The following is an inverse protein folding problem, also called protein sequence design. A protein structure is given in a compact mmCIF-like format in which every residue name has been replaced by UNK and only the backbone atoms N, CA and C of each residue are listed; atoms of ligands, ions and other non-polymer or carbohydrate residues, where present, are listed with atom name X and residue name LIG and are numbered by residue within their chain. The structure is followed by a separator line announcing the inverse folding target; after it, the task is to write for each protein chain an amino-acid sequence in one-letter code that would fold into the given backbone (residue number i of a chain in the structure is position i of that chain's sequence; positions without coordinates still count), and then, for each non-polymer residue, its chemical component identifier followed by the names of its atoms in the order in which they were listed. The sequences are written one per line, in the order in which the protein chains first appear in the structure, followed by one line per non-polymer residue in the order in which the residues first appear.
data_IF_829333247566
#
_entry.id   IF_829333247566
#
_cell.length_a   1.000
_cell.length_b   1.000
_cell.length_c   1.000
_cell.angle_alpha   90.00
_cell.angle_beta   90.00
_cell.angle_gamma   90.00
#
_symmetry.space_group_name_H-M   'P 1'
#
loop_
_entity.id
_entity.type
_entity.pdbx_description
1 polymer ?
#
# COMPACT_ATOMS: atom_id res chain seq x y z
N UNK A 1 19.08 3.31 2.44
CA UNK A 1 18.64 3.98 3.11
C UNK A 1 17.01 4.10 1.93
N UNK A 2 17.43 5.10 0.89
CA UNK A 2 16.15 5.49 0.01
C UNK A 2 15.60 4.76 0.07
N UNK A 3 15.26 3.44 -0.66
CA UNK A 3 14.71 2.43 -1.17
C UNK A 3 14.36 1.14 -0.24
N UNK A 4 14.91 1.25 1.10
CA UNK A 4 14.65 0.40 2.02
C UNK A 4 13.81 1.30 3.15
N UNK A 5 13.77 2.14 3.50
CA UNK A 5 13.76 3.05 4.39
C UNK A 5 12.34 4.65 4.03
N UNK A 6 12.73 4.60 3.53
CA UNK A 6 11.61 6.15 2.70
C UNK A 6 10.51 5.84 2.18
N UNK A 7 10.50 4.80 1.50
CA UNK A 7 9.03 4.31 1.26
C UNK A 7 8.06 3.08 1.81
N UNK A 8 8.57 3.14 3.12
CA UNK A 8 8.01 1.88 4.07
C UNK A 8 6.81 3.36 4.93
N UNK A 9 5.97 3.02 4.87
CA UNK A 9 4.76 3.65 6.00
C UNK A 9 5.59 4.25 7.46
N UNK A 10 4.93 5.34 7.88
CA UNK A 10 3.98 6.22 7.10
C UNK A 10 4.26 7.39 6.23
N UNK A 11 5.49 7.38 5.53
CA UNK A 11 5.37 8.20 4.21
C UNK A 11 4.78 7.46 3.23
N UNK A 12 4.42 8.71 2.98
CA UNK A 12 2.99 8.33 1.23
C UNK A 12 3.97 8.20 0.12
N UNK A 13 3.48 7.67 -0.57
CA UNK A 13 4.46 7.68 -2.07
C UNK A 13 3.63 7.61 -3.34
N UNK A 14 3.85 7.89 -4.43
CA UNK A 14 2.66 8.24 -5.47
C UNK A 14 2.04 6.72 -5.22
N UNK A 15 1.97 5.60 -5.14
CA UNK A 15 1.42 3.83 -5.13
C UNK A 15 0.66 4.13 -3.75
N UNK A 16 0.45 4.85 -2.83
CA UNK A 16 -0.47 4.64 -1.80
C UNK A 16 -1.76 5.45 -2.36
N UNK A 17 -1.96 5.85 -3.29
CA UNK A 17 -3.15 6.59 -3.92
C UNK A 17 -4.50 5.09 -4.18
N UNK A 18 -3.09 3.73 -4.26
CA UNK A 18 -4.32 3.06 -5.39
C UNK A 18 -4.09 1.85 -4.35
N UNK A 19 -3.15 1.88 -4.09
CA UNK A 19 -2.64 0.19 -2.82
C UNK A 19 -2.71 0.15 -1.50
N UNK A 20 -3.11 1.79 -1.17
CA UNK A 20 -2.93 1.88 0.45
C UNK A 20 -1.52 2.13 0.89
N UNK A 21 -1.19 1.98 1.84
CA UNK A 21 0.32 1.69 3.07
C UNK A 21 0.59 0.33 2.36
N UNK A 22 2.28 0.58 1.92
CA UNK A 22 2.52 -0.82 1.48
C UNK A 22 3.91 -0.78 2.01
N UNK A 23 3.68 -1.69 3.08
CA UNK A 23 4.90 -2.22 3.47
C UNK A 23 6.04 -3.27 2.98
N UNK A 24 7.90 -3.08 3.33
CA UNK A 24 8.46 -4.70 2.97
C UNK A 24 8.80 -4.58 1.48
N UNK A 25 8.26 -3.64 0.62
CA UNK A 25 7.98 -3.64 -0.90
C UNK A 25 9.41 -3.88 -1.77
N UNK A 26 10.67 -3.65 -1.19
CA UNK A 26 11.65 -3.75 -1.41
C UNK A 26 12.37 -5.50 -1.34
N UNK A 27 11.98 -5.99 -0.55
CA UNK A 27 11.94 -7.19 0.43
C UNK A 27 10.73 -8.41 -0.43
N UNK A 28 10.06 -7.76 -0.78
CA UNK A 28 8.69 -8.54 -1.66
C UNK A 28 9.12 -8.63 -2.64
N UNK A 29 10.05 -7.76 -3.65
CA UNK A 29 10.67 -7.82 -5.07
C UNK A 29 11.39 -8.78 -4.84
N UNK A 30 12.55 -8.42 -4.04
CA UNK A 30 13.74 -9.34 -4.12
C UNK A 30 12.84 -10.77 -3.78
N UNK A 31 12.25 -11.15 -3.05
CA UNK A 31 11.98 -12.60 -3.23
C UNK A 31 10.73 -12.94 -4.03
N UNK A 32 10.33 -12.00 -5.28
CA UNK A 32 9.51 -12.44 -6.34
C UNK A 32 8.40 -12.47 -6.12
N UNK A 33 7.89 -11.80 -5.03
CA UNK A 33 6.41 -12.24 -4.58
C UNK A 33 5.52 -11.35 -5.41
N UNK A 34 3.99 -11.05 -5.18
CA UNK A 34 2.79 -10.63 -6.36
C UNK A 34 1.87 -10.26 -4.83
N UNK A 35 1.68 -8.51 -5.14
CA UNK A 35 0.59 -7.88 -4.42
C UNK A 35 -0.41 -8.52 -4.96
N UNK A 36 -1.47 -8.65 -4.28
CA UNK A 36 -3.01 -9.35 -4.56
C UNK A 36 -3.86 -8.70 -3.87
N UNK A 37 -4.93 -8.27 -4.19
CA UNK A 37 -6.25 -7.80 -3.95
C UNK A 37 -6.46 -8.51 -3.14
N UNK A 38 -7.05 -8.20 -2.04
CA UNK A 38 -7.94 -9.35 -0.50
C UNK A 38 -9.23 -9.04 -0.61
N UNK A 39 -10.18 -10.11 -1.01
CA UNK A 39 -11.54 -10.14 -1.29
C UNK A 39 -11.65 -10.38 0.68
N UNK A 40 -12.83 -8.35 0.57
CA UNK A 40 -12.93 -8.39 1.96
C UNK A 40 -14.43 -8.98 2.04
N UNK A 41 -14.38 -10.01 3.18
CA UNK A 41 -15.89 -10.83 3.34
C UNK A 41 -16.22 -9.20 3.75
N UNK A 42 -17.52 -8.86 2.85
CA UNK A 42 -18.00 -7.40 3.52
C UNK A 42 -19.40 -8.34 4.59
N UNK A 43 -19.64 -7.73 5.65
CA UNK A 43 -20.45 -8.09 7.10
C UNK A 43 -20.31 -7.67 8.54
N UNK A 44 -20.13 -6.56 8.73
CA UNK A 44 -19.84 -5.65 9.79
C UNK A 44 -19.81 -4.14 9.88
N UNK A 45 -20.86 -3.03 10.23
CA UNK A 45 -19.57 -2.05 10.39
C UNK A 45 -19.39 -2.62 12.02
N UNK A 46 -18.47 -1.34 12.11
CA UNK A 46 -17.93 -1.58 13.61
C UNK A 46 -17.86 -0.35 14.17
N UNK A 47 -18.24 0.01 14.96
CA UNK A 47 -18.24 1.41 15.80
C UNK A 47 -17.36 2.05 15.99
N UNK A 48 -17.04 3.43 15.58
CA UNK A 48 -15.68 4.23 16.66
C UNK A 48 -16.02 4.08 17.73
N UNK A 49 -14.37 3.80 18.49
CA UNK A 49 -13.97 4.50 19.50
C UNK A 49 -12.17 3.82 19.90
N UNK A 50 -11.80 5.15 19.31
CA UNK A 50 -10.72 5.95 19.93
C UNK A 50 -9.28 5.23 20.18
N UNK A 51 -8.30 5.72 19.86
CA UNK A 51 -6.36 5.57 20.86
C UNK A 51 -5.89 4.88 20.65
N UNK A 52 -4.61 4.51 20.00
CA UNK A 52 -3.34 3.99 20.05
C UNK A 52 -2.99 2.93 19.23
N UNK A 53 -2.32 3.76 18.15
CA UNK A 53 -1.27 3.24 17.40
C UNK A 53 -0.83 2.10 16.93
N UNK A 54 -2.02 1.43 16.01
CA UNK A 54 -1.50 0.04 15.41
C UNK A 54 -3.02 -0.55 14.40
N UNK A 55 -3.12 0.81 13.33
CA UNK A 55 -4.80 0.45 12.92
C UNK A 55 -4.44 -0.37 11.66
N UNK A 56 -3.62 -1.32 11.65
CA UNK A 56 -3.47 -2.01 10.00
C UNK A 56 -4.74 -2.65 9.87
N UNK A 57 -5.60 -1.35 9.40
CA UNK A 57 -6.48 -1.87 8.54
C UNK A 57 -6.05 -3.14 7.74
N UNK A 58 -6.14 -4.13 7.41
CA UNK A 58 -5.96 -5.52 6.30
C UNK A 58 -5.79 -4.50 5.51
N UNK A 59 -4.86 -4.35 4.54
CA UNK A 59 -4.49 -3.39 3.41
C UNK A 59 -5.75 -4.39 2.88
N UNK A 60 -6.47 -3.94 1.67
CA UNK A 60 -6.83 -4.02 0.17
C UNK A 60 -6.07 -5.11 -0.67
N UNK A 61 -4.77 -4.96 -0.39
CA UNK A 61 -3.42 -5.99 -0.91
C UNK A 61 -2.92 -6.24 0.04
N UNK A 62 -2.42 -7.57 -0.35
CA UNK A 62 -1.20 -8.37 0.53
C UNK A 62 -0.07 -8.83 -0.09
N UNK A 63 1.01 -9.27 -0.28
CA UNK A 63 1.95 -9.78 -0.73
C UNK A 63 1.61 -11.55 -0.78
N UNK A 64 1.83 -12.55 -1.49
CA UNK A 64 1.68 -13.18 -1.82
C UNK A 64 2.83 -14.05 -2.77
N UNK A 65 3.34 -15.60 -2.43
CA UNK A 65 3.94 -16.19 -3.39
C UNK A 65 3.51 -16.68 -4.81
N UNK A 66 4.22 -16.65 -5.77
CA UNK A 66 3.65 -16.76 -7.01
C UNK A 66 2.73 -18.38 -7.44
N UNK A 67 3.07 -19.18 -6.63
CA UNK A 67 2.34 -20.57 -6.08
C UNK A 67 1.25 -20.80 -6.08
N UNK A 68 1.13 -19.56 -4.94
CA UNK A 68 -0.12 -19.05 -4.21
C UNK A 68 -1.47 -18.83 -5.21
N UNK A 69 -1.09 -18.27 -6.49
CA UNK A 69 -1.93 -17.54 -7.33
C UNK A 69 -2.77 -18.91 -7.81
N UNK A 70 -4.09 -19.38 -7.53
CA UNK A 70 -4.29 -20.55 -8.49
C UNK A 70 -5.15 -19.51 -9.74
N UNK A 71 -4.90 -20.39 -10.88
CA UNK A 71 -4.88 -19.87 -12.22
C UNK A 71 -7.03 -19.08 -12.45
N UNK A 72 -7.75 -19.47 -11.14
CA UNK A 72 -9.03 -18.96 -11.03
C UNK A 72 -9.39 -17.60 -11.11
N UNK A 73 -9.74 -16.78 -12.24
CA UNK A 73 -9.88 -14.95 -11.89
C UNK A 73 -8.59 -14.45 -11.32
N UNK A 74 -7.69 -13.75 -11.87
CA UNK A 74 -6.87 -13.09 -11.40
C UNK A 74 -7.77 -11.58 -11.05
N UNK A 75 -7.32 -11.89 -9.79
CA UNK A 75 -7.87 -10.06 -9.13
C UNK A 75 -6.89 -9.54 -9.22
N UNK A 76 -6.69 -7.93 -9.23
CA UNK A 76 -6.47 -7.26 -9.54
C UNK A 76 -4.47 -7.15 -9.13
N UNK A 77 -3.23 -8.09 -10.06
CA UNK A 77 -2.57 -8.51 -9.38
C UNK A 77 -1.04 -7.85 -9.41
N UNK A 78 -0.21 -7.51 -9.50
CA UNK A 78 1.19 -6.87 -10.04
C UNK A 78 2.48 -7.49 -9.17
N UNK A 79 3.25 -7.48 -9.78
CA UNK A 79 4.54 -8.06 -9.51
C UNK A 79 5.24 -6.76 -8.39
N UNK A 80 5.87 -7.18 -7.46
CA UNK A 80 6.22 -6.22 -6.17
C UNK A 80 7.42 -5.47 -7.07
N UNK A 81 8.45 -6.38 -7.84
CA UNK A 81 9.50 -5.75 -8.69
C UNK A 81 8.77 -4.50 -9.72
N UNK A 82 7.57 -5.06 -9.85
CA UNK A 82 6.75 -3.67 -11.12
C UNK A 82 6.62 -2.59 -10.29
N UNK A 83 6.18 -2.61 -9.03
CA UNK A 83 6.05 -1.52 -8.56
C UNK A 83 7.18 -0.98 -8.10
N UNK A 84 8.26 -1.55 -7.45
CA UNK A 84 9.64 -1.07 -7.22
C UNK A 84 9.75 -0.09 -8.12
N UNK A 85 9.59 -0.14 -9.69
CA UNK A 85 10.40 0.43 -10.73
C UNK A 85 9.45 1.13 -11.27
N UNK A 86 7.96 1.35 -10.96
CA UNK A 86 7.16 2.95 -10.51
C UNK A 86 7.34 3.55 -9.51
N UNK A 87 7.88 3.22 -8.05
CA UNK A 87 8.12 4.24 -7.28
C UNK A 87 8.79 5.51 -7.72
N UNK A 88 8.45 6.77 -7.62
CA UNK A 88 8.74 8.01 -8.14
C UNK A 88 9.23 8.92 -7.04
N UNK A 89 8.08 8.71 -6.21
CA UNK A 89 8.58 10.13 -4.74
C UNK A 89 8.14 9.16 -3.46
N UNK A 90 8.60 9.54 -2.41
CA UNK A 90 8.34 9.11 -1.04
C UNK A 90 8.20 10.63 -0.32
N UNK A 91 7.22 10.71 0.51
CA UNK A 91 7.26 12.53 1.64
C UNK A 91 8.20 11.58 2.89
N UNK A 92 9.11 12.80 3.24
CA UNK A 92 9.09 12.66 4.22
C UNK A 92 8.89 13.96 4.83
N UNK A 93 8.60 13.74 6.45
CA UNK A 93 8.12 14.95 7.14
C UNK A 93 6.56 15.58 6.78
N UNK A 94 7.12 17.21 7.38
CA UNK A 94 5.66 17.53 7.16
C UNK A 94 4.77 17.46 5.70
N UNK A 95 3.64 17.34 5.44
CA UNK A 95 3.18 16.67 4.21
C UNK A 95 2.36 17.88 3.90
N UNK A 96 2.46 18.78 2.72
CA UNK A 96 1.56 19.81 2.65
C UNK A 96 0.26 19.46 1.57
N UNK A 97 -0.90 20.07 2.78
CA UNK A 97 -2.11 20.04 2.15
C UNK A 97 -2.59 20.75 1.11
N UNK A 98 -2.40 20.27 -0.44
CA UNK A 98 -3.10 20.77 -1.52
C UNK A 98 -4.78 21.42 -1.73
N UNK A 99 -5.22 20.88 -1.17
CA UNK A 99 -7.06 21.14 -0.65
C UNK A 99 -7.11 22.30 -0.30
N UNK A 100 -6.10 23.19 0.51
CA UNK A 100 -5.97 24.49 1.25
C UNK A 100 -5.65 25.33 0.01
N UNK A 101 -4.95 25.33 -0.73
CA UNK A 101 -4.64 26.16 -1.64
C UNK A 101 -5.26 26.07 -2.90
N UNK A 102 -6.12 25.06 -3.07
CA UNK A 102 -6.83 25.47 -4.57
C UNK A 102 -8.39 26.00 -4.09
N UNK A 103 -8.94 26.41 -2.82
CA UNK A 103 -10.22 27.65 -2.64
C UNK A 103 -10.31 28.78 -3.27
N UNK A 104 -9.45 29.32 -3.63
CA UNK A 104 -9.68 30.31 -4.46
C UNK A 104 -9.17 30.45 -5.96
N UNK A 105 -10.47 30.17 -6.41
CA UNK A 105 -10.71 30.41 -7.80
C UNK A 105 -12.32 31.15 -8.22
#
# INVERSE_FOLDING_TARGET
ESLKTFPQPPNRTNLTATYGPISDLLIAAKNQKILVEVESSSGKPRDEQNNVGENAHPGKFKFVDDSEIQKEERPKSTMAAALVRKLRWSTLGLQFDWSKVCMYN
#
